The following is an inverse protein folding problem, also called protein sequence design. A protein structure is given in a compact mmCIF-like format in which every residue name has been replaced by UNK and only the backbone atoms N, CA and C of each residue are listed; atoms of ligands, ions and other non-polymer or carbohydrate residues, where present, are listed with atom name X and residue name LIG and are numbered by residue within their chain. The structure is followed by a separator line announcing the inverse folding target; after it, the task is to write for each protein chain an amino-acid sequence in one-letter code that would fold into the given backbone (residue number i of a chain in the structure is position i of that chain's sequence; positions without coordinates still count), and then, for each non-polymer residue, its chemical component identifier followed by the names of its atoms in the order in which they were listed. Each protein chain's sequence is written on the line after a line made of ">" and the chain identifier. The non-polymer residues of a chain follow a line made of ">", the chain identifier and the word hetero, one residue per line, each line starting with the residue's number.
data_IF_443338999884
#
_entry.id   IF_443338999884
#
_cell.length_a   1.000
_cell.length_b   1.000
_cell.length_c   1.000
_cell.angle_alpha   90.00
_cell.angle_beta   90.00
_cell.angle_gamma   90.00
#
_symmetry.space_group_name_H-M   'P 1'
#
loop_
_entity.id
_entity.type
_entity.pdbx_description
1 polymer ?
#
# COMPACT_ATOMS: atom_id res chain seq x y z
N UNK A 1 58.65 -21.20 -18.40
CA UNK A 1 58.95 -20.62 -19.05
C UNK A 1 58.68 -19.38 -19.30
N UNK A 2 59.31 -18.16 -18.57
CA UNK A 2 59.28 -17.03 -19.01
C UNK A 2 58.12 -16.05 -18.99
N UNK A 3 58.27 -15.27 -17.41
CA UNK A 3 58.91 -14.10 -17.24
C UNK A 3 57.82 -12.96 -17.76
N UNK A 4 58.10 -12.48 -16.21
CA UNK A 4 58.43 -11.13 -16.28
C UNK A 4 57.98 -9.82 -16.72
N UNK A 5 57.59 -8.52 -16.02
CA UNK A 5 57.85 -7.41 -15.48
C UNK A 5 56.43 -6.87 -14.81
N UNK A 6 56.80 -6.19 -13.72
CA UNK A 6 57.49 -5.32 -12.64
C UNK A 6 57.28 -3.92 -13.48
N UNK A 7 56.60 -3.14 -12.42
CA UNK A 7 56.68 -1.59 -13.18
C UNK A 7 55.65 -1.02 -11.42
N UNK A 8 56.95 -0.70 -10.72
CA UNK A 8 56.27 0.09 -9.99
C UNK A 8 56.50 2.05 -9.93
N UNK A 9 56.27 2.99 -8.65
CA UNK A 9 55.41 3.95 -8.54
C UNK A 9 55.95 5.12 -9.33
N UNK A 10 55.26 6.26 -9.21
CA UNK A 10 55.77 7.82 -9.14
C UNK A 10 54.92 8.41 -7.75
N UNK A 11 55.92 9.28 -7.79
CA UNK A 11 55.82 9.78 -6.24
C UNK A 11 54.94 11.57 -6.58
N UNK A 12 54.92 11.43 -5.24
CA UNK A 12 54.13 13.18 -4.67
C UNK A 12 54.50 13.83 -5.29
N UNK A 13 53.98 15.04 -5.56
CA UNK A 13 54.50 16.88 -5.51
C UNK A 13 53.48 17.11 -4.80
N UNK A 14 53.66 18.15 -3.61
CA UNK A 14 53.01 19.08 -2.69
C UNK A 14 53.88 20.44 -3.45
N UNK A 15 53.10 21.86 -3.78
CA UNK A 15 53.34 23.22 -3.20
C UNK A 15 52.43 23.96 -2.14
N UNK A 16 53.22 24.31 -1.03
CA UNK A 16 53.90 25.65 -0.41
C UNK A 16 52.43 26.68 -0.52
N UNK A 17 52.53 26.85 0.51
CA UNK A 17 52.32 28.04 1.59
C UNK A 17 53.14 29.14 0.82
N UNK A 18 51.98 30.52 0.97
CA UNK A 18 52.30 31.81 0.46
C UNK A 18 50.91 32.56 1.89
N UNK A 19 51.77 32.83 2.95
CA UNK A 19 51.20 34.10 3.83
C UNK A 19 51.85 35.30 3.50
N UNK A 20 51.38 36.60 4.23
CA UNK A 20 50.50 37.62 3.69
C UNK A 20 50.96 38.89 3.72
N UNK A 21 50.27 39.87 3.07
CA UNK A 21 50.57 41.36 3.03
C UNK A 21 49.29 41.85 3.54
N UNK A 22 49.46 42.89 4.94
CA UNK A 22 48.69 43.73 5.48
C UNK A 22 48.38 45.28 4.97
N UNK A 23 47.44 45.48 5.38
CA UNK A 23 47.07 46.97 5.64
C UNK A 23 46.44 48.20 4.91
N UNK A 24 45.25 48.79 4.48
CA UNK A 24 44.64 49.71 4.63
C UNK A 24 43.69 50.00 5.02
N UNK A 25 42.87 50.69 6.24
CA UNK A 25 41.78 51.58 6.41
C UNK A 25 41.79 52.89 5.57
N UNK A 26 40.56 53.14 5.58
CA UNK A 26 40.19 54.17 5.82
C UNK A 26 38.52 54.26 6.59
N UNK A 27 38.35 55.13 7.57
CA UNK A 27 37.44 55.56 8.17
C UNK A 27 36.12 55.84 7.21
N UNK A 28 34.99 56.15 7.48
CA UNK A 28 33.76 57.05 7.57
C UNK A 28 32.70 56.61 6.73
N UNK A 29 31.53 56.24 7.42
CA UNK A 29 30.42 56.01 6.96
C UNK A 29 29.30 55.36 7.75
N UNK A 30 28.30 56.21 7.91
CA UNK A 30 27.25 56.58 9.01
C UNK A 30 26.27 55.43 8.90
N UNK A 31 25.67 54.60 10.13
CA UNK A 31 25.06 53.72 10.30
C UNK A 31 23.57 53.36 9.55
N UNK A 32 24.14 52.51 8.55
CA UNK A 32 22.63 52.07 8.15
C UNK A 32 22.12 50.94 9.24
N UNK A 33 20.61 51.20 8.74
CA UNK A 33 19.73 50.55 9.75
C UNK A 33 20.07 49.08 9.59
N UNK A 34 20.22 48.26 10.85
CA UNK A 34 20.18 47.11 10.86
C UNK A 34 18.76 46.24 11.15
N UNK A 35 18.73 45.88 9.23
CA UNK A 35 17.21 44.94 9.26
C UNK A 35 17.69 43.71 10.44
N UNK A 36 16.74 43.86 10.64
CA UNK A 36 16.52 42.43 11.61
C UNK A 36 16.37 41.41 10.77
N UNK A 37 17.08 40.18 11.05
CA UNK A 37 16.83 38.78 9.81
C UNK A 37 15.85 38.19 9.96
N UNK A 38 14.46 38.28 8.87
CA UNK A 38 13.79 38.11 8.74
C UNK A 38 13.22 36.43 9.57
N UNK A 39 11.89 36.77 10.86
CA UNK A 39 11.62 35.42 11.28
C UNK A 39 11.34 35.02 10.45
N UNK A 40 12.16 33.67 9.82
CA UNK A 40 11.53 32.53 9.31
C UNK A 40 9.84 32.32 10.01
N UNK A 41 8.99 32.36 9.08
CA UNK A 41 7.30 31.81 9.54
C UNK A 41 7.77 30.61 9.66
N UNK A 42 7.95 30.11 10.98
CA UNK A 42 7.52 28.42 11.18
C UNK A 42 6.66 28.62 10.67
N UNK A 43 6.11 27.74 9.28
CA UNK A 43 5.49 27.00 9.01
C UNK A 43 4.32 26.03 10.04
N UNK A 44 3.57 26.34 10.28
CA UNK A 44 2.70 25.11 11.19
C UNK A 44 2.05 24.37 10.39
N UNK A 45 2.99 23.25 10.70
CA UNK A 45 3.15 21.83 10.52
C UNK A 45 1.92 21.51 10.77
N UNK A 46 0.97 21.47 9.80
CA UNK A 46 0.13 21.08 10.71
C UNK A 46 -0.45 19.10 10.65
N UNK A 47 -1.15 18.95 11.60
CA UNK A 47 -1.12 17.16 11.85
C UNK A 47 -1.66 17.09 10.39
N UNK A 48 -0.83 16.25 9.94
CA UNK A 48 -0.59 15.15 8.75
C UNK A 48 -1.06 13.89 9.08
N UNK A 49 -2.26 13.39 8.13
CA UNK A 49 -3.21 12.42 8.09
C UNK A 49 -2.80 11.42 6.62
N UNK A 50 -2.43 10.27 7.28
CA UNK A 50 -1.93 9.64 5.87
C UNK A 50 -3.04 8.54 5.71
N UNK A 51 -3.21 8.10 4.84
CA UNK A 51 -4.25 6.70 4.30
C UNK A 51 -3.75 6.01 3.28
N UNK A 52 -3.76 4.56 3.58
CA UNK A 52 -2.95 3.43 2.85
C UNK A 52 -4.50 2.78 2.54
N UNK A 53 -4.57 2.07 1.39
CA UNK A 53 -5.75 1.29 0.62
C UNK A 53 -4.83 0.22 0.30
N UNK A 54 -5.00 -1.21 0.55
CA UNK A 54 -4.55 -2.19 0.07
C UNK A 54 -6.17 -3.07 -0.27
N UNK A 55 -6.17 -3.25 -1.94
CA UNK A 55 -6.96 -4.19 -2.37
C UNK A 55 -6.85 -5.66 -3.15
N UNK A 56 -7.13 -6.15 -1.93
CA UNK A 56 -7.30 -7.50 -2.56
C UNK A 56 -8.26 -8.08 -3.19
N UNK A 57 -7.96 -8.00 -4.58
CA UNK A 57 -8.90 -8.12 -5.48
C UNK A 57 -8.91 -10.38 -6.04
N UNK A 58 -9.74 -10.17 -6.13
CA UNK A 58 -10.46 -11.87 -6.98
C UNK A 58 -10.05 -11.70 -7.90
N UNK A 59 -9.61 -12.15 -9.11
CA UNK A 59 -9.31 -11.94 -10.43
C UNK A 59 -9.37 -13.59 -11.20
N UNK A 60 -10.32 -14.16 -10.21
CA UNK A 60 -10.99 -15.55 -10.77
C UNK A 60 -12.23 -15.32 -12.17
N UNK A 61 -12.49 -15.98 -13.32
CA UNK A 61 -12.92 -15.50 -14.32
C UNK A 61 -14.63 -15.04 -14.16
N UNK A 62 -15.37 -15.65 -12.71
CA UNK A 62 -16.63 -15.05 -12.47
C UNK A 62 -16.47 -13.50 -11.90
N UNK A 63 -15.04 -13.23 -11.44
CA UNK A 63 -15.06 -11.50 -11.60
C UNK A 63 -15.02 -10.40 -12.41
N UNK A 64 -15.23 -10.57 -13.64
CA UNK A 64 -15.79 -10.09 -14.87
C UNK A 64 -16.10 -9.29 -14.54
N UNK A 65 -17.66 -8.84 -14.02
CA UNK A 65 -18.72 -7.79 -13.66
C UNK A 65 -17.88 -6.90 -12.68
N UNK A 66 -17.50 -7.33 -11.85
CA UNK A 66 -17.18 -5.89 -10.37
C UNK A 66 -15.59 -5.30 -11.63
N UNK A 67 -14.79 -6.24 -11.96
CA UNK A 67 -13.04 -5.60 -12.41
C UNK A 67 -13.47 -5.14 -13.35
N UNK A 68 -14.23 -4.81 -14.30
CA UNK A 68 -14.99 -4.04 -15.64
C UNK A 68 -14.99 -2.64 -15.03
N UNK A 69 -16.14 -2.57 -13.77
CA UNK A 69 -16.62 -1.58 -13.15
C UNK A 69 -15.12 -0.57 -12.49
N UNK A 70 -14.33 -1.72 -11.89
CA UNK A 70 -13.33 -1.01 -11.37
C UNK A 70 -12.32 -0.86 -12.27
N UNK A 71 -11.75 -1.03 -13.58
CA UNK A 71 -11.39 -0.85 -14.75
C UNK A 71 -11.69 0.96 -15.30
N UNK A 72 -13.02 1.03 -15.57
CA UNK A 72 -13.79 1.84 -15.86
C UNK A 72 -13.56 3.25 -14.74
N UNK A 73 -13.56 3.18 -13.78
CA UNK A 73 -13.38 4.20 -12.23
C UNK A 73 -11.71 4.53 -12.05
N UNK A 74 -11.11 3.33 -12.59
CA UNK A 74 -9.55 3.50 -11.52
C UNK A 74 -9.35 4.66 -12.03
N UNK A 75 -9.15 5.63 -13.08
CA UNK A 75 -8.72 6.91 -13.48
C UNK A 75 -9.35 7.89 -12.05
N UNK A 76 -11.13 7.82 -12.14
CA UNK A 76 -11.66 8.50 -11.77
C UNK A 76 -11.51 8.60 -9.80
N UNK A 77 -10.61 7.29 -9.70
CA UNK A 77 -10.87 6.67 -8.05
C UNK A 77 -10.45 7.70 -6.93
N UNK A 78 -9.50 8.68 -7.46
CA UNK A 78 -8.49 9.28 -6.26
C UNK A 78 -9.79 10.88 -6.29
N UNK A 79 -10.62 11.17 -7.10
CA UNK A 79 -11.46 12.31 -7.46
C UNK A 79 -12.58 11.91 -6.22
N UNK A 80 -13.18 10.57 -6.84
CA UNK A 80 -14.60 9.83 -5.84
C UNK A 80 -14.10 9.82 -4.63
N UNK A 81 -12.58 9.45 -4.26
CA UNK A 81 -12.60 9.01 -2.57
C UNK A 81 -12.58 10.49 -1.91
N UNK A 82 -11.60 11.16 -2.55
CA UNK A 82 -11.16 12.53 -2.16
C UNK A 82 -12.58 13.65 -1.77
N UNK A 83 -13.63 13.45 -2.98
CA UNK A 83 -14.81 14.07 -2.14
C UNK A 83 -15.48 13.38 -2.05
N UNK A 84 -15.69 12.31 -1.39
CA UNK A 84 -16.58 11.36 -0.54
C UNK A 84 -16.14 11.73 1.12
N UNK A 85 -14.51 12.06 1.16
CA UNK A 85 -13.89 11.94 2.39
C UNK A 85 -14.34 13.80 2.64
N UNK A 86 -14.42 14.83 1.60
CA UNK A 86 -14.33 16.16 1.90
C UNK A 86 -16.07 16.29 2.62
N UNK A 87 -16.86 15.23 1.56
CA UNK A 87 -18.01 15.28 2.02
C UNK A 87 -18.60 15.06 3.49
N UNK A 88 -17.61 13.95 4.23
CA UNK A 88 -17.74 13.43 5.54
C UNK A 88 -17.13 14.58 6.27
N UNK A 89 -16.49 15.88 5.84
CA UNK A 89 -15.76 16.42 6.51
C UNK A 89 -14.37 15.80 7.18
N UNK A 90 -13.79 14.93 6.39
CA UNK A 90 -11.92 14.14 6.51
C UNK A 90 -10.96 14.59 5.53
N UNK A 91 -10.07 15.83 5.82
CA UNK A 91 -9.25 16.31 5.13
C UNK A 91 -7.72 15.45 5.30
N UNK A 92 -7.85 14.36 4.05
CA UNK A 92 -6.61 13.52 4.04
C UNK A 92 -5.52 14.25 3.01
N UNK A 93 -4.08 13.94 3.98
CA UNK A 93 -3.20 14.85 3.17
C UNK A 93 -2.13 14.02 2.01
N UNK A 94 -2.29 12.90 2.63
CA UNK A 94 -1.87 11.53 1.97
C UNK A 94 -2.16 10.49 0.98
N UNK A 95 -2.55 10.11 -0.01
CA UNK A 95 -3.09 8.87 -0.09
C UNK A 95 -2.79 7.94 -1.15
N UNK A 96 -2.35 6.86 -0.52
CA UNK A 96 -1.62 5.98 -1.09
C UNK A 96 -2.91 4.43 -1.20
N UNK A 97 -2.47 3.58 -2.93
CA UNK A 97 -3.61 2.68 -3.83
C UNK A 97 -2.78 1.46 -3.40
N UNK A 98 -2.75 0.40 -3.03
CA UNK A 98 -1.95 -0.82 -3.49
C UNK A 98 -2.83 -1.72 -3.62
N UNK A 99 -2.54 -2.37 -4.97
CA UNK A 99 -3.50 -3.84 -5.19
C UNK A 99 -2.85 -5.15 -5.36
N UNK A 100 -3.61 -6.30 -4.68
CA UNK A 100 -3.11 -7.55 -4.34
C UNK A 100 -4.10 -8.34 -5.73
N UNK A 101 -4.00 -8.81 -6.40
CA UNK A 101 -5.05 -9.62 -7.27
C UNK A 101 -4.60 -10.96 -6.61
N UNK A 102 -5.33 -11.83 -6.88
CA UNK A 102 -5.37 -13.47 -6.30
C UNK A 102 -6.45 -14.14 -7.16
N UNK A 103 -6.38 -15.39 -7.00
CA UNK A 103 -7.01 -16.32 -7.78
C UNK A 103 -6.60 -17.91 -7.04
N UNK A 104 -6.68 -19.25 -6.95
CA UNK A 104 -5.94 -20.25 -6.70
C UNK A 104 -4.87 -20.62 -7.36
N UNK A 105 -3.78 -20.95 -5.49
CA UNK A 105 -2.93 -21.26 -5.71
C UNK A 105 -2.69 -23.01 -6.23
N UNK A 106 -3.88 -23.47 -5.90
CA UNK A 106 -3.86 -25.45 -6.46
C UNK A 106 -4.15 -24.72 -7.97
N UNK A 107 -4.90 -23.61 -8.39
CA UNK A 107 -5.24 -23.99 -9.96
C UNK A 107 -4.12 -22.87 -10.85
N UNK A 108 -3.58 -22.22 -10.41
CA UNK A 108 -2.90 -21.34 -11.15
C UNK A 108 -1.05 -20.99 -10.45
N UNK A 109 -1.18 -21.74 -9.12
CA UNK A 109 0.61 -22.19 -8.80
C UNK A 109 0.90 -20.73 -8.54
N UNK A 110 2.08 -20.52 -9.22
CA UNK A 110 2.58 -18.88 -8.55
C UNK A 110 2.12 -17.99 -9.84
N UNK A 111 1.50 -18.20 -10.48
CA UNK A 111 0.56 -17.19 -11.03
C UNK A 111 -0.60 -16.45 -9.97
N UNK A 112 -0.87 -17.30 -9.51
CA UNK A 112 -2.19 -16.97 -8.57
C UNK A 112 -2.03 -15.48 -7.73
N UNK A 113 -1.02 -14.73 -7.53
CA UNK A 113 -0.79 -13.61 -6.76
C UNK A 113 -0.15 -12.63 -8.05
N UNK A 114 -0.54 -11.62 -7.62
CA UNK A 114 -0.02 -10.32 -8.50
C UNK A 114 -0.02 -9.12 -7.26
N UNK A 115 1.14 -8.56 -7.17
CA UNK A 115 1.26 -7.83 -5.95
C UNK A 115 1.71 -5.86 -7.32
N UNK A 116 1.35 -5.14 -6.87
CA UNK A 116 1.74 -4.04 -7.33
C UNK A 116 2.63 -3.20 -6.03
N UNK A 117 3.24 -2.20 -6.25
CA UNK A 117 3.83 -1.25 -5.49
C UNK A 117 2.33 -0.42 -4.57
N UNK A 118 2.51 0.29 -3.57
CA UNK A 118 1.85 1.15 -3.25
C UNK A 118 2.02 2.60 -4.28
N UNK A 119 0.69 3.41 -4.77
CA UNK A 119 0.75 4.02 -5.53
C UNK A 119 0.17 5.15 -4.85
N UNK A 120 1.39 6.71 -4.73
CA UNK A 120 0.93 7.74 -4.22
C UNK A 120 -0.20 9.08 -4.92
N UNK A 121 -1.48 8.71 -4.46
CA UNK A 121 -2.73 9.92 -5.50
C UNK A 121 -2.20 11.09 -5.15
N UNK A 122 -2.44 12.03 -5.76
CA UNK A 122 -2.92 11.52 -7.66
C UNK A 122 -1.73 11.53 -8.47
N UNK A 123 -0.28 11.76 -7.64
CA UNK A 123 0.64 11.83 -8.64
C UNK A 123 1.00 10.51 -9.28
N UNK A 124 0.45 9.40 -8.81
CA UNK A 124 0.92 8.36 -9.33
C UNK A 124 -0.35 7.36 -10.14
N UNK A 125 -1.31 8.30 -10.24
CA UNK A 125 -2.70 7.46 -10.31
C UNK A 125 -2.55 6.70 -11.85
N UNK A 126 -1.35 7.57 -12.98
CA UNK A 126 -1.79 6.77 -14.02
C UNK A 126 -1.26 5.41 -13.90
N UNK A 127 0.09 5.12 -13.25
CA UNK A 127 0.63 3.93 -12.95
C UNK A 127 -0.41 2.91 -12.61
N UNK A 128 -1.05 3.15 -11.21
CA UNK A 128 -2.26 2.59 -10.65
C UNK A 128 -3.49 2.03 -11.46
N UNK A 129 -3.91 2.84 -12.56
CA UNK A 129 -4.72 2.63 -13.96
C UNK A 129 -4.14 1.94 -14.11
N UNK A 130 -3.22 1.74 -14.91
CA UNK A 130 -2.24 0.72 -16.01
C UNK A 130 -2.45 -0.75 -15.16
N UNK A 131 -1.68 -0.49 -13.80
CA UNK A 131 -1.90 -1.51 -12.97
C UNK A 131 -3.38 -2.47 -12.87
N UNK A 132 -4.03 -1.90 -12.83
CA UNK A 132 -5.53 -2.20 -12.60
C UNK A 132 -6.20 -2.93 -13.97
N UNK A 133 -5.90 -2.10 -15.07
CA UNK A 133 -5.91 -2.23 -16.25
C UNK A 133 -5.90 -3.53 -16.56
N UNK A 134 -4.64 -4.10 -16.49
CA UNK A 134 -3.61 -5.04 -16.70
C UNK A 134 -4.57 -6.34 -15.74
N UNK A 135 -4.76 -6.42 -14.67
CA UNK A 135 -6.12 -7.27 -14.34
C UNK A 135 -6.72 -8.48 -15.63
N UNK A 136 -6.57 -9.11 -15.33
CA UNK A 136 -6.97 -10.24 -16.49
C UNK A 136 -7.64 -11.43 -15.36
N UNK A 137 -9.43 -11.38 -16.03
CA UNK A 137 -10.05 -12.04 -14.85
C UNK A 137 -9.84 -13.61 -15.56
N UNK A 138 -9.42 -14.45 -15.03
CA UNK A 138 -9.45 -15.90 -15.81
C UNK A 138 -8.45 -16.83 -14.47
N UNK A 139 -8.75 -17.83 -14.96
CA UNK A 139 -8.30 -18.92 -13.58
C UNK A 139 -8.91 -19.01 -13.52
N UNK A 140 -8.50 -19.51 -11.84
CA UNK A 140 -9.24 -19.51 -10.25
C UNK A 140 -9.14 -20.88 -10.21
N UNK A 141 -9.77 -22.11 -11.60
CA UNK A 141 -10.35 -23.64 -11.11
C UNK A 141 -12.32 -23.18 -10.89
N UNK A 142 -11.83 -24.41 -9.42
CA UNK A 142 -13.31 -24.36 -8.85
C UNK A 142 -13.14 -23.68 -7.49
N UNK A 143 -14.06 -22.85 -6.69
CA UNK A 143 -14.22 -22.30 -5.29
C UNK A 143 -14.06 -23.97 -4.33
N UNK A 144 -13.27 -23.32 -3.59
CA UNK A 144 -12.58 -21.66 -2.95
C UNK A 144 -11.38 -21.06 -3.05
N UNK A 145 -11.05 -19.92 -3.21
CA UNK A 145 -10.25 -18.90 -3.77
C UNK A 145 -9.25 -18.52 -2.81
N UNK A 146 -7.62 -18.41 -2.81
CA UNK A 146 -6.68 -17.85 -2.35
C UNK A 146 -6.84 -16.41 -1.44
N UNK A 147 -7.87 -16.14 -1.04
CA UNK A 147 -8.03 -15.12 -0.19
C UNK A 147 -7.84 -14.44 1.19
N UNK A 148 -7.43 -15.53 1.91
CA UNK A 148 -6.76 -15.78 3.36
C UNK A 148 -5.29 -15.17 2.85
N UNK A 149 -4.33 -16.10 1.83
CA UNK A 149 -3.46 -15.62 1.58
C UNK A 149 -3.12 -14.04 1.18
N UNK A 150 -3.96 -13.52 0.22
CA UNK A 150 -4.09 -12.16 -0.44
C UNK A 150 -3.93 -11.27 0.85
N UNK A 151 -4.64 -11.62 2.15
CA UNK A 151 -4.86 -10.91 3.36
C UNK A 151 -4.13 -11.04 4.14
N UNK A 152 -3.39 -12.09 4.40
CA UNK A 152 -1.52 -12.39 4.85
C UNK A 152 -0.94 -11.40 4.02
N UNK A 153 -0.49 -11.52 2.69
CA UNK A 153 0.41 -10.08 1.81
C UNK A 153 0.11 -8.83 2.26
N UNK A 154 -1.21 -8.69 2.59
CA UNK A 154 -1.74 -7.18 2.58
C UNK A 154 -0.94 -7.03 4.09
N UNK A 155 -1.18 -7.93 5.07
CA UNK A 155 -1.42 -7.11 6.44
C UNK A 155 0.46 -6.74 6.40
N UNK A 156 1.08 -7.80 5.74
CA UNK A 156 3.21 -7.36 5.50
C UNK A 156 2.93 -6.27 4.67
N UNK A 157 1.99 -5.65 4.27
CA UNK A 157 2.40 -4.51 2.88
C UNK A 157 3.41 -3.48 3.75
N UNK A 158 4.13 -2.66 3.01
CA UNK A 158 4.73 -1.74 3.35
C UNK A 158 4.36 -0.61 3.50
N UNK A 159 3.53 -0.49 4.58
CA UNK A 159 1.97 0.72 4.98
C UNK A 159 3.34 2.03 5.73
N UNK A 160 2.35 3.24 5.35
CA UNK A 160 2.71 4.53 5.94
C UNK A 160 3.20 3.75 7.60
N UNK A 161 4.20 4.42 8.61
CA UNK A 161 4.61 4.27 9.51
C UNK A 161 4.24 5.39 10.20
N UNK A 162 4.65 6.93 9.37
CA UNK A 162 4.74 8.28 10.19
C UNK A 162 3.47 8.81 9.76
N UNK A 163 3.31 9.78 10.48
CA UNK A 163 2.18 11.00 10.32
C UNK A 163 1.64 11.14 11.75
N UNK A 164 0.83 11.99 11.87
CA UNK A 164 0.29 12.31 13.02
C UNK A 164 -1.02 11.39 12.83
N UNK A 165 -1.68 11.40 12.09
CA UNK A 165 -3.15 10.21 11.89
C UNK A 165 -2.88 8.98 10.89
N UNK A 166 -3.34 8.08 11.33
CA UNK A 166 -2.83 6.94 9.88
C UNK A 166 -4.06 6.14 9.76
N UNK A 167 -4.41 6.07 8.62
CA UNK A 167 -5.45 4.49 8.51
C UNK A 167 -4.45 3.81 7.53
N UNK A 168 -5.13 2.46 7.92
CA UNK A 168 -4.39 1.58 7.31
C UNK A 168 -5.85 0.47 6.71
N UNK A 169 -5.95 0.43 5.41
CA UNK A 169 -7.47 -0.15 4.90
C UNK A 169 -7.16 -1.28 4.09
N UNK A 170 -7.38 -2.62 4.55
CA UNK A 170 -7.68 -3.88 3.60
C UNK A 170 -8.98 -3.71 3.07
N UNK A 171 -8.88 -3.68 1.78
CA UNK A 171 -10.80 -4.03 0.94
C UNK A 171 -10.09 -5.43 0.11
N UNK A 172 -10.98 -6.20 0.51
CA UNK A 172 -11.49 -7.61 -0.10
C UNK A 172 -12.57 -7.54 -0.85
N UNK A 173 -12.05 -7.87 -2.30
CA UNK A 173 -13.22 -8.17 -2.92
C UNK A 173 -13.13 -9.46 -3.99
N UNK A 174 -14.13 -10.30 -3.54
CA UNK A 174 -14.43 -11.88 -4.10
C UNK A 174 -15.93 -12.33 -4.02
N UNK A 175 -16.31 -13.09 -5.15
CA UNK A 175 -17.53 -13.68 -5.00
C UNK A 175 -17.27 -15.38 -4.71
N UNK A 176 -16.43 -15.67 -3.89
CA UNK A 176 -15.80 -17.23 -3.63
C UNK A 176 -15.83 -17.06 -1.88
N UNK A 177 -15.89 -18.57 -1.17
CA UNK A 177 -15.22 -18.51 -0.19
C UNK A 177 -13.97 -18.68 -0.02
N UNK A 178 -13.59 -18.54 1.12
CA UNK A 178 -11.90 -18.39 1.25
C UNK A 178 -11.37 -19.37 1.21
N UNK A 179 -10.24 -19.94 0.63
CA UNK A 179 -9.84 -21.27 0.73
C UNK A 179 -8.77 -22.08 2.19
N UNK A 180 -9.00 -22.58 2.93
CA UNK A 180 -8.89 -22.93 4.91
C UNK A 180 -6.93 -22.54 4.52
N UNK A 181 -5.94 -22.39 5.38
CA UNK A 181 -4.50 -22.30 5.70
C UNK A 181 -4.31 -23.54 5.73
N UNK A 182 -3.85 -24.57 4.81
CA UNK A 182 -3.65 -26.10 5.79
C UNK A 182 -2.07 -26.25 6.04
N UNK A 183 -1.35 -25.14 5.86
CA UNK A 183 0.09 -25.40 6.08
C UNK A 183 0.83 -25.81 5.40
N UNK A 184 0.13 -26.16 3.64
CA UNK A 184 0.69 -26.80 2.87
C UNK A 184 1.84 -25.43 2.20
N UNK A 185 2.96 -26.10 1.05
CA UNK A 185 3.93 -24.93 1.24
C UNK A 185 3.29 -24.32 -0.27
N UNK A 186 3.02 -22.89 0.06
CA UNK A 186 2.80 -22.25 -1.09
C UNK A 186 3.95 -21.98 -1.84
N UNK A 187 3.41 -21.49 -3.68
CA UNK A 187 4.66 -21.67 -4.08
C UNK A 187 5.77 -20.18 -3.75
N UNK A 188 6.96 -20.46 -4.24
CA UNK A 188 7.72 -19.35 -4.03
C UNK A 188 7.45 -17.99 -5.08
N UNK A 189 7.19 -16.58 -4.59
CA UNK A 189 8.44 -16.41 -3.79
C UNK A 189 7.16 -16.01 -2.19
N UNK A 190 6.33 -17.04 -2.12
CA UNK A 190 5.51 -16.38 -0.91
C UNK A 190 5.76 -17.63 0.41
N UNK A 191 6.31 -18.67 -0.04
CA UNK A 191 6.47 -19.97 1.10
C UNK A 191 6.59 -18.89 2.52
N UNK A 192 7.56 -17.92 2.86
CA UNK A 192 7.99 -17.54 3.65
C UNK A 192 6.66 -15.97 4.23
N UNK A 193 6.00 -16.01 3.04
CA UNK A 193 4.89 -14.77 4.03
C UNK A 193 3.57 -15.28 4.44
N UNK A 194 3.02 -16.20 4.63
CA UNK A 194 1.47 -16.85 4.20
C UNK A 194 1.74 -17.70 5.53
N UNK A 195 0.89 -17.10 6.71
CA UNK A 195 0.90 -18.06 7.98
C UNK A 195 0.07 -19.36 7.26
N UNK A 196 0.67 -20.70 8.30
CA UNK A 196 0.57 -21.73 7.77
C UNK A 196 -1.30 -22.40 8.60
N UNK A 197 -2.03 -21.47 9.16
CA UNK A 197 -2.86 -21.30 9.53
C UNK A 197 -3.98 -20.25 9.91
N UNK A 198 -5.20 -20.30 10.17
CA UNK A 198 -5.74 -19.63 10.32
C UNK A 198 -5.48 -18.63 11.93
N UNK A 199 -5.40 -19.73 12.72
CA UNK A 199 -4.60 -19.14 13.86
C UNK A 199 -3.23 -18.30 13.68
N UNK A 200 -2.30 -18.63 12.98
CA UNK A 200 -1.41 -17.77 12.85
C UNK A 200 -1.61 -16.44 11.78
N UNK A 201 -2.95 -16.54 11.13
CA UNK A 201 -2.79 -15.48 10.26
C UNK A 201 -3.82 -14.00 11.08
N UNK A 202 -4.52 -14.96 12.02
CA UNK A 202 -5.09 -14.29 13.21
C UNK A 202 -4.35 -13.39 14.30
N UNK A 203 -3.39 -14.46 15.05
CA UNK A 203 -1.92 -13.68 15.45
C UNK A 203 -1.31 -12.25 15.00
N UNK A 204 -1.24 -12.76 13.14
CA UNK A 204 -0.49 -11.68 12.35
C UNK A 204 -1.42 -10.18 12.25
N UNK A 205 -2.79 -10.63 12.38
CA UNK A 205 -4.19 -9.23 12.26
C UNK A 205 -3.92 -8.51 13.84
N UNK A 206 -3.80 -9.87 14.92
CA UNK A 206 -4.01 -9.05 16.28
C UNK A 206 -2.49 -8.15 16.78
N UNK A 207 -1.21 -8.40 16.19
CA UNK A 207 -0.36 -8.47 16.45
C UNK A 207 -0.24 -6.67 16.62
N UNK A 208 0.15 -6.17 17.93
CA UNK A 208 0.06 -4.80 18.77
C UNK A 208 1.48 -4.04 17.74
N UNK A 209 2.48 -5.04 18.02
CA UNK A 209 3.71 -4.56 17.26
C UNK A 209 3.86 -5.02 15.55
N UNK A 210 2.97 -5.03 15.43
CA UNK A 210 3.11 -5.30 13.70
C UNK A 210 3.02 -3.93 13.03
N UNK A 211 3.07 -4.54 11.31
CA UNK A 211 3.47 -3.00 10.73
C UNK A 211 2.17 -2.08 10.89
N UNK A 212 0.57 -2.79 10.56
CA UNK A 212 -0.42 -2.39 10.72
C UNK A 212 -0.50 -1.40 12.26
N UNK A 213 -1.10 -0.74 12.56
CA UNK A 213 -1.41 -0.38 14.00
C UNK A 213 -2.57 -0.61 14.36
N UNK A 214 -2.87 -1.31 15.66
CA UNK A 214 -3.79 -1.59 15.90
C UNK A 214 -5.48 -0.67 16.11
N UNK A 215 -4.77 0.62 16.40
CA UNK A 215 -5.72 2.12 16.21
C UNK A 215 -6.15 1.79 14.81
N UNK A 216 -5.15 1.96 13.96
CA UNK A 216 -5.17 2.39 12.50
C UNK A 216 -5.60 1.51 11.37
N UNK A 217 -5.48 -0.09 11.43
CA UNK A 217 -5.76 -0.68 10.88
C UNK A 217 -7.69 -0.90 10.70
N UNK A 218 -7.88 -1.88 9.52
CA UNK A 218 -8.99 -1.53 9.06
C UNK A 218 -9.16 -2.45 7.90
N UNK A 219 -10.38 -3.76 8.03
CA UNK A 219 -10.42 -4.65 7.18
C UNK A 219 -11.81 -4.32 6.49
N UNK A 220 -12.04 -3.96 5.23
CA UNK A 220 -13.97 -4.21 4.55
C UNK A 220 -13.38 -5.85 3.88
N UNK A 221 -14.58 -6.46 3.49
CA UNK A 221 -14.78 -7.36 3.26
C UNK A 221 -15.77 -7.40 2.26
N UNK A 222 -15.98 -7.78 0.86
CA UNK A 222 -16.81 -7.88 0.29
C UNK A 222 -16.87 -9.37 -0.37
N UNK A 223 -17.56 -10.33 0.39
CA UNK A 223 -17.75 -11.56 -0.10
C UNK A 223 -19.25 -12.42 0.45
N UNK A 224 -19.19 -13.53 -0.20
CA UNK A 224 -19.99 -14.71 0.34
C UNK A 224 -19.72 -15.03 2.06
N UNK A 225 -21.10 -14.74 2.73
CA UNK A 225 -21.53 -15.60 3.82
C UNK A 225 -20.14 -17.21 3.64
N UNK A 226 -19.87 -17.42 4.11
CA UNK A 226 -19.24 -18.43 4.30
C UNK A 226 -17.66 -18.64 4.92
N UNK A 227 -16.90 -20.06 4.95
CA UNK A 227 -15.74 -20.11 5.67
C UNK A 227 -14.64 -19.54 5.36
N UNK A 228 -13.57 -18.90 6.14
CA UNK A 228 -12.76 -17.63 6.24
C UNK A 228 -13.15 -16.46 6.59
N UNK A 229 -14.54 -16.20 5.51
CA UNK A 229 -15.00 -14.67 5.86
C UNK A 229 -15.46 -14.73 7.23
N UNK A 230 -16.48 -15.50 7.27
CA UNK A 230 -17.03 -15.23 8.69
C UNK A 230 -16.24 -15.82 9.74
N UNK A 231 -15.69 -16.13 9.48
CA UNK A 231 -14.35 -16.35 10.77
C UNK A 231 -13.93 -15.30 11.01
N UNK A 232 -13.11 -14.69 9.71
CA UNK A 232 -12.31 -13.24 10.00
C UNK A 232 -13.49 -12.25 10.88
N UNK A 233 -14.46 -12.31 10.39
CA UNK A 233 -15.73 -11.27 10.83
C UNK A 233 -15.97 -11.43 12.21
N UNK A 234 -16.70 -12.56 12.39
CA UNK A 234 -16.29 -13.20 13.96
C UNK A 234 -15.44 -13.01 14.90
N UNK A 235 -14.41 -13.42 14.81
CA UNK A 235 -13.14 -12.84 15.59
C UNK A 235 -12.29 -11.88 15.40
N UNK A 236 -12.18 -11.36 14.16
CA UNK A 236 -11.15 -9.93 14.60
C UNK A 236 -12.11 -8.67 14.84
N UNK A 237 -11.17 -7.95 15.28
CA UNK A 237 -12.00 -6.55 15.46
C UNK A 237 -11.47 -6.03 14.47
N UNK A 238 -12.44 -4.58 14.20
CA UNK A 238 -11.99 -3.53 12.93
C UNK A 238 -12.24 -4.19 11.84
N UNK A 239 -13.03 -4.94 11.64
CA UNK A 239 -13.46 -5.76 10.56
C UNK A 239 -14.94 -5.13 10.05
N UNK A 240 -15.05 -4.85 9.13
CA UNK A 240 -16.69 -4.93 8.08
C UNK A 240 -17.04 -6.05 7.34
N UNK A 241 -17.65 -6.85 7.31
CA UNK A 241 -17.98 -7.49 6.26
C UNK A 241 -19.45 -6.90 5.65
N UNK A 242 -19.66 -7.01 4.02
CA UNK A 242 -20.56 -6.95 3.29
C UNK A 242 -20.63 -8.20 2.70
N UNK A 243 -21.71 -9.18 3.14
CA UNK A 243 -22.11 -10.19 2.66
C UNK A 243 -22.53 -9.99 0.81
N UNK A 244 -21.84 -10.57 0.44
CA UNK A 244 -22.18 -10.87 -1.07
C UNK A 244 -23.01 -12.47 -1.44
N UNK A 245 -23.09 -12.41 -3.00
CA UNK A 245 -23.67 -13.88 -3.31
C UNK A 245 -22.50 -14.35 -4.07
N UNK A 246 -22.55 -15.46 -3.90
CA UNK A 246 -21.46 -16.31 -4.31
C UNK A 246 -21.32 -17.04 -5.94
N UNK A 247 -20.56 -16.51 -6.40
CA UNK A 247 -20.16 -16.99 -8.25
C UNK A 247 -20.99 -16.04 -8.93
N UNK A 248 -21.43 -14.82 -7.97
CA UNK A 248 -22.17 -13.72 -9.36
C UNK A 248 -21.55 -12.43 -9.70
N UNK A 249 -20.06 -12.56 -9.39
CA UNK A 249 -18.85 -11.75 -9.29
C UNK A 249 -19.09 -10.39 -8.76
N UNK A 250 -19.46 -10.13 -7.44
CA UNK A 250 -19.81 -8.63 -7.03
C UNK A 250 -21.13 -7.75 -7.61
N UNK A 251 -22.11 -8.47 -8.66
CA UNK A 251 -22.50 -8.01 -9.92
C UNK A 251 -23.85 -7.36 -8.72
N UNK A 252 -24.02 -7.36 -7.53
CA UNK A 252 -25.28 -6.58 -6.73
C UNK A 252 -24.13 -5.35 -5.92
N UNK A 253 -23.11 -5.47 -5.79
CA UNK A 253 -22.13 -4.38 -5.12
C UNK A 253 -21.99 -2.90 -5.95
N UNK A 254 -22.37 -2.00 -5.43
CA UNK A 254 -22.22 -0.91 -6.20
C UNK A 254 -21.13 -0.12 -5.88
N UNK A 255 -20.63 0.23 -6.86
CA UNK A 255 -18.82 1.63 -7.01
C UNK A 255 -19.34 2.05 -5.77
N UNK A 256 -20.78 2.85 -5.81
CA UNK A 256 -20.44 3.99 -4.71
C UNK A 256 -20.16 3.61 -3.31
N UNK A 257 -21.41 2.22 -3.41
CA UNK A 257 -21.02 1.58 -1.97
C UNK A 257 -19.61 0.90 -1.87
N UNK A 258 -18.77 0.87 -2.50
CA UNK A 258 -17.10 0.46 -2.23
C UNK A 258 -16.55 1.90 -1.46
N UNK A 259 -16.84 3.01 -2.05
CA UNK A 259 -16.44 4.37 -2.06
C UNK A 259 -16.74 4.75 -0.73
N UNK A 260 -18.12 4.31 -0.47
CA UNK A 260 -18.65 4.93 0.72
C UNK A 260 -18.14 4.14 1.83
N UNK A 261 -18.01 3.31 2.06
CA UNK A 261 -17.28 2.12 2.97
C UNK A 261 -16.12 2.19 3.39
N UNK A 262 -15.20 2.74 2.45
CA UNK A 262 -13.65 3.09 2.41
C UNK A 262 -13.77 4.55 3.23
N UNK A 263 -14.79 5.38 2.53
CA UNK A 263 -14.68 6.48 3.25
C UNK A 263 -15.18 6.72 4.76
N UNK A 264 -15.73 5.90 4.77
CA UNK A 264 -16.29 5.36 6.84
C UNK A 264 -15.60 5.49 7.09
N UNK A 265 -14.45 4.36 6.88
CA UNK A 265 -13.46 3.26 7.86
C UNK A 265 -12.12 4.38 7.86
N UNK A 266 -11.92 5.46 6.90
CA UNK A 266 -10.77 6.54 7.39
C UNK A 266 -11.43 7.60 8.42
#
# INVERSE_FOLDING_TARGET
>A
MTEHESGAPAEATTPEIATPAEATTPEGGTPAETSAPGQEAMATKGLRYAVDICFCIDVTGSMSPILDRVKDNALGFYDDVQKNLTDKGKNVDELRVRVIAFRDFRADGAAALQESPFYTLPAEQPGFAEFVRGLVPEGGGDAPESGLEAVALAINSPWTTGGDRRRQVIVVWTDSPAQPLTGEPTPAPYTDKIPRDFSALTDLWENEQGVMGSSSKRLIVFAPDGPGWTDISGVWENVVHHPSKAGDGLSEVDYGTIIDSIANSV
#
